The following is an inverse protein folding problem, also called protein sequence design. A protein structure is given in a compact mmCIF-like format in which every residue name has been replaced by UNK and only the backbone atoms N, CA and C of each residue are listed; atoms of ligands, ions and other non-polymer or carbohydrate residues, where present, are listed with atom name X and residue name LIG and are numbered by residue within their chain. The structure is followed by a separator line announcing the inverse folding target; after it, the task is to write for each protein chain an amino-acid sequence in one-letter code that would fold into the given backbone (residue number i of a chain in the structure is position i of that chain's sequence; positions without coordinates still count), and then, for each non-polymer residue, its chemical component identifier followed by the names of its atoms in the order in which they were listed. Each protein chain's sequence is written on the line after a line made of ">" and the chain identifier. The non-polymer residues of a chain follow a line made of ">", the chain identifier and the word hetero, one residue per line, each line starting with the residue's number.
data_IF_400541800723
#
_entry.id   IF_400541800723
#
_cell.length_a   1.000
_cell.length_b   1.000
_cell.length_c   1.000
_cell.angle_alpha   90.00
_cell.angle_beta   90.00
_cell.angle_gamma   90.00
#
_symmetry.space_group_name_H-M   'P 1'
#
loop_
_entity.id
_entity.type
_entity.pdbx_description
1 polymer ?
#
# COMPACT_ATOMS: atom_id res chain seq x y z
N UNK A 1 -9.89 7.75 0.16
CA UNK A 1 -9.13 6.88 -0.44
C UNK A 1 -9.23 6.34 -1.20
N UNK A 2 -8.17 5.58 -2.12
CA UNK A 2 -8.59 4.77 -3.24
C UNK A 2 -7.34 3.63 -3.21
N UNK A 3 -7.32 2.33 -3.23
CA UNK A 3 -6.51 1.22 -3.04
C UNK A 3 -5.43 1.19 -3.80
N UNK A 4 -5.94 2.13 -5.18
CA UNK A 4 -4.90 2.16 -6.26
C UNK A 4 -3.73 3.41 -5.67
N UNK A 5 -4.24 4.52 -5.78
CA UNK A 5 -3.63 5.26 -4.82
C UNK A 5 -2.59 4.69 -3.40
N UNK A 6 -3.09 3.81 -2.73
CA UNK A 6 -2.02 3.81 -2.07
C UNK A 6 -0.73 2.33 -2.20
N UNK A 7 -1.52 1.25 -3.38
CA UNK A 7 -0.90 0.96 -3.67
C UNK A 7 0.39 0.78 -4.88
N UNK A 8 0.25 2.10 -5.74
CA UNK A 8 1.00 3.01 -6.04
C UNK A 8 2.14 3.86 -5.44
N UNK A 9 1.79 4.33 -4.07
CA UNK A 9 2.89 4.78 -2.85
C UNK A 9 3.48 3.63 -2.43
N UNK A 10 2.52 2.29 -2.18
CA UNK A 10 3.61 1.36 -2.03
C UNK A 10 4.71 1.09 -2.91
N UNK A 11 3.92 0.76 -4.11
CA UNK A 11 5.62 0.62 -5.15
C UNK A 11 6.35 1.66 -6.04
N UNK A 12 6.20 2.91 -4.94
CA UNK A 12 6.93 3.78 -5.22
C UNK A 12 8.30 3.72 -4.14
N UNK A 13 7.97 3.22 -2.73
CA UNK A 13 8.72 3.10 -1.69
C UNK A 13 9.09 1.57 -1.95
N UNK A 14 8.91 0.92 -2.28
CA UNK A 14 9.41 -0.74 -2.89
C UNK A 14 10.52 -0.39 -3.65
N UNK A 15 10.72 0.60 -4.72
CA UNK A 15 11.42 1.10 -5.77
C UNK A 15 12.32 2.13 -4.89
N UNK A 16 12.40 2.67 -4.15
CA UNK A 16 13.34 3.65 -3.73
C UNK A 16 14.65 2.75 -2.75
N UNK A 17 13.94 1.47 -2.92
CA UNK A 17 15.31 0.06 -2.27
C UNK A 17 15.72 -0.19 -3.73
N UNK A 18 17.24 -0.94 -3.03
CA UNK A 18 17.68 -1.39 -4.08
C UNK A 18 16.64 -2.75 -4.49
N UNK A 19 16.73 -3.57 -5.59
CA UNK A 19 16.14 -4.90 -5.86
C UNK A 19 16.54 -6.06 -5.42
N UNK A 20 17.25 -5.85 -3.93
CA UNK A 20 18.33 -7.32 -3.58
C UNK A 20 17.35 -8.08 -2.50
N UNK A 21 17.48 -9.21 -3.04
CA UNK A 21 16.66 -10.34 -2.35
C UNK A 21 17.48 -11.15 -1.36
N UNK A 22 18.50 -10.63 -0.89
CA UNK A 22 19.10 -10.85 -0.01
C UNK A 22 18.40 -9.65 1.68
N UNK A 23 17.97 -8.35 1.47
CA UNK A 23 17.61 -7.49 1.80
C UNK A 23 15.93 -8.02 2.39
N UNK A 24 16.09 -7.77 3.76
CA UNK A 24 14.54 -8.00 4.30
C UNK A 24 13.94 -6.68 4.22
N UNK A 25 14.34 -5.63 4.06
CA UNK A 25 13.68 -4.33 4.07
C UNK A 25 12.97 -4.63 2.76
N UNK A 26 13.94 -4.73 1.17
CA UNK A 26 13.09 -5.50 0.05
C UNK A 26 12.02 -5.92 -0.35
N UNK A 27 12.42 -7.27 0.43
CA UNK A 27 11.77 -8.30 0.74
C UNK A 27 10.13 -8.47 1.30
N UNK A 28 10.22 -7.27 2.04
CA UNK A 28 8.96 -6.79 2.82
C UNK A 28 8.24 -6.50 2.18
N UNK A 29 8.41 -5.08 1.20
CA UNK A 29 8.07 -4.13 0.52
C UNK A 29 7.48 -5.02 -0.70
N UNK A 30 8.27 -5.84 -1.41
CA UNK A 30 7.85 -6.73 -2.19
C UNK A 30 7.14 -7.69 -2.17
N UNK A 31 6.94 -8.68 -1.26
CA UNK A 31 6.07 -9.38 -0.90
C UNK A 31 4.62 -9.18 -0.51
N UNK A 32 4.85 -7.70 0.29
CA UNK A 32 3.54 -6.96 0.79
C UNK A 32 2.84 -6.24 -0.82
N UNK A 33 3.59 -5.55 -1.33
CA UNK A 33 2.80 -5.42 -2.83
C UNK A 33 2.72 -6.28 -3.39
N UNK A 34 3.14 -7.42 -4.00
CA UNK A 34 2.70 -8.10 -4.54
C UNK A 34 0.90 -9.09 -3.51
N UNK A 35 1.04 -9.41 -2.52
CA UNK A 35 -0.39 -9.62 -1.80
C UNK A 35 -1.32 -8.90 -1.93
N UNK A 36 -1.28 -7.55 -1.59
CA UNK A 36 -1.69 -6.34 -1.80
C UNK A 36 -2.90 -6.26 -3.12
N UNK A 37 -1.49 -6.35 -4.37
CA UNK A 37 -2.33 -6.47 -5.54
C UNK A 37 -2.91 -7.85 -6.41
N UNK A 38 -2.84 -8.13 -5.24
CA UNK A 38 -3.71 -9.63 -5.45
C UNK A 38 -5.40 -9.68 -4.67
N UNK A 39 -5.06 -8.91 -3.91
CA UNK A 39 -5.94 -8.65 -2.60
C UNK A 39 -6.93 -6.82 -2.35
N UNK A 40 -7.03 -6.77 -4.23
CA UNK A 40 -7.36 -5.26 -3.92
C UNK A 40 -8.79 -5.26 -3.38
N UNK A 41 -9.46 -6.00 -3.37
CA UNK A 41 -11.17 -5.41 -3.15
C UNK A 41 -10.77 -5.49 -1.77
N UNK A 42 -10.35 -6.81 -1.07
CA UNK A 42 -10.20 -6.54 0.49
C UNK A 42 -9.46 -5.06 1.01
N UNK A 43 -8.90 -4.86 0.12
CA UNK A 43 -7.99 -3.34 0.59
C UNK A 43 -8.57 -2.21 0.33
N UNK A 44 -9.75 -2.49 -0.75
CA UNK A 44 -10.48 -1.22 -1.07
C UNK A 44 -11.56 -0.86 0.36
N UNK A 45 -12.17 -2.05 0.75
CA UNK A 45 -12.98 -2.43 1.65
C UNK A 45 -12.50 -2.10 2.53
N UNK A 46 -10.95 -2.35 3.64
CA UNK A 46 -10.74 -1.05 4.35
C UNK A 46 -10.58 -0.54 4.16
N UNK A 47 -9.85 0.37 3.28
CA UNK A 47 -10.12 2.41 3.23
C UNK A 47 -10.73 2.72 3.04
N UNK A 48 -12.26 2.17 3.12
CA UNK A 48 -13.49 2.35 2.71
C UNK A 48 -13.67 2.43 4.16
N UNK A 49 -13.45 1.61 4.73
CA UNK A 49 -14.01 1.87 6.74
C UNK A 49 -13.20 3.09 7.14
N UNK A 50 -11.92 3.08 7.27
CA UNK A 50 -11.06 3.87 7.40
C UNK A 50 -11.69 5.47 7.10
N UNK A 51 -11.90 5.57 5.58
CA UNK A 51 -12.15 6.80 5.60
C UNK A 51 -13.52 6.96 6.01
N UNK A 52 -14.66 6.08 6.38
CA UNK A 52 -15.88 6.55 6.89
C UNK A 52 -15.62 6.41 8.51
N UNK A 53 -14.00 6.40 9.36
CA UNK A 53 -13.63 6.98 10.57
C UNK A 53 -13.20 8.00 10.68
N UNK A 54 -13.04 9.09 9.65
CA UNK A 54 -12.39 10.15 9.63
C UNK A 54 -10.45 9.51 9.41
N UNK A 55 -10.32 9.14 9.01
CA UNK A 55 -8.55 8.24 9.14
C UNK A 55 -7.95 9.29 7.90
N UNK A 56 -8.45 9.59 7.07
CA UNK A 56 -7.61 10.40 5.88
C UNK A 56 -8.33 11.84 6.07
N UNK A 57 -9.09 12.45 6.87
CA UNK A 57 -9.57 13.75 7.08
C UNK A 57 -8.32 15.19 6.66
N UNK A 58 -7.10 14.94 7.68
CA UNK A 58 -5.99 15.64 7.01
C UNK A 58 -5.53 15.51 5.65
N UNK A 59 -5.73 14.46 5.04
CA UNK A 59 -5.13 14.31 3.69
C UNK A 59 -6.17 14.87 2.84
N UNK A 60 -7.62 15.17 2.83
CA UNK A 60 -8.29 15.39 2.20
C UNK A 60 -8.74 16.61 1.78
N UNK A 61 -8.22 18.00 3.16
CA UNK A 61 -8.22 18.72 3.12
C UNK A 61 -7.42 19.65 2.48
#
# INVERSE_FOLDING_TARGET
>A
MKAETMLAELNRLRKDLDEDRGDIEWLTLHHVFCFVSYKMGDFQKYLDEETGKGSFEDFED
#
